data_IF_251620826902
#
_entry.id   IF_251620826902
#
_cell.length_a   1.000
_cell.length_b   1.000
_cell.length_c   1.000
_cell.angle_alpha   90.00
_cell.angle_beta   90.00
_cell.angle_gamma   90.00
#
_symmetry.space_group_name_H-M   'P 1'
#
loop_
_entity.id
_entity.type
_entity.pdbx_description
1 polymer ?
#
# COMPACT_ATOMS: atom_id res chain seq x y z
N UNK A 1 32.32 13.73 -13.37
CA UNK A 1 31.28 13.93 -13.75
C UNK A 1 30.79 13.94 -12.66
N UNK A 2 29.47 14.18 -11.97
CA UNK A 2 28.34 14.20 -11.16
C UNK A 2 27.45 13.24 -11.68
N UNK A 3 27.37 12.41 -11.23
CA UNK A 3 26.16 11.17 -11.25
C UNK A 3 25.35 11.98 -10.18
N UNK A 4 24.29 12.85 -11.12
CA UNK A 4 23.03 12.84 -10.14
C UNK A 4 22.71 11.82 -9.45
N UNK A 5 22.81 11.44 -8.12
CA UNK A 5 21.93 10.16 -7.72
C UNK A 5 20.64 9.91 -8.14
N UNK A 6 20.33 9.05 -8.66
CA UNK A 6 18.85 9.16 -8.75
C UNK A 6 18.15 9.18 -7.95
N UNK A 7 17.12 9.61 -7.37
CA UNK A 7 16.03 9.55 -6.05
C UNK A 7 15.58 8.27 -5.71
N UNK A 8 15.72 7.71 -4.60
CA UNK A 8 14.71 6.40 -3.90
C UNK A 8 13.47 6.53 -4.03
N UNK A 9 13.07 5.27 -4.57
CA UNK A 9 11.54 5.28 -4.63
C UNK A 9 11.45 3.78 -3.74
N UNK A 10 10.49 3.84 -2.63
CA UNK A 10 10.31 2.56 -1.84
C UNK A 10 8.79 1.95 -2.25
N UNK A 11 8.40 1.02 -2.91
CA UNK A 11 7.15 0.90 -3.02
C UNK A 11 6.97 -0.34 -1.77
N UNK A 12 5.10 -0.18 -1.14
CA UNK A 12 4.96 -0.98 -0.25
C UNK A 12 4.00 -1.29 -0.20
N UNK A 13 3.60 -3.21 -0.22
CA UNK A 13 2.86 -3.52 -0.84
C UNK A 13 1.86 -3.95 0.21
N UNK A 14 0.15 -4.20 0.43
CA UNK A 14 -0.93 -4.97 1.09
C UNK A 14 -0.70 -6.24 1.61
N UNK A 15 -1.88 -6.31 2.70
CA UNK A 15 -1.77 -7.39 3.66
C UNK A 15 -1.41 -8.32 3.01
N UNK A 16 -1.96 -8.84 1.67
CA UNK A 16 -1.90 -9.85 0.99
C UNK A 16 -0.66 -9.98 0.13
N UNK A 17 0.38 -9.29 -0.01
CA UNK A 17 1.91 -8.98 -0.83
C UNK A 17 1.21 -9.04 -2.74
N UNK A 18 0.82 -10.44 -2.86
CA UNK A 18 0.17 -10.45 -4.37
C UNK A 18 -0.70 -9.71 -4.97
N UNK A 19 -1.63 -9.06 -4.06
CA UNK A 19 -2.72 -8.15 -4.38
C UNK A 19 -1.86 -6.98 -4.37
N UNK A 20 -1.02 -6.56 -4.63
CA UNK A 20 0.21 -5.04 -4.72
C UNK A 20 1.15 -5.64 -5.77
N UNK A 21 0.97 -6.07 -6.95
CA UNK A 21 1.78 -5.93 -7.88
C UNK A 21 2.17 -4.35 -8.26
N UNK A 22 3.12 -4.25 -8.37
CA UNK A 22 4.22 -3.28 -8.93
C UNK A 22 4.91 -3.63 -10.54
N UNK A 23 4.56 -4.39 -11.64
CA UNK A 23 5.72 -4.35 -12.40
C UNK A 23 5.98 -3.43 -13.27
N UNK A 24 4.19 -2.84 -13.42
CA UNK A 24 4.14 -1.91 -14.34
C UNK A 24 4.75 -0.47 -13.69
N UNK A 25 4.84 -0.51 -12.66
CA UNK A 25 5.02 0.52 -11.70
C UNK A 25 6.28 0.42 -11.85
N UNK A 26 7.14 -0.01 -11.70
CA UNK A 26 8.32 -0.26 -11.49
C UNK A 26 9.53 0.01 -13.09
N UNK A 27 9.02 -0.83 -13.86
CA UNK A 27 9.21 -0.61 -15.59
C UNK A 27 8.83 0.86 -15.79
N UNK A 28 7.80 1.51 -15.25
CA UNK A 28 8.43 2.97 -15.49
C UNK A 28 8.84 3.43 -14.83
N UNK A 29 9.16 3.34 -13.51
CA UNK A 29 10.54 4.28 -12.56
C UNK A 29 12.08 3.68 -12.35
N UNK A 30 11.99 2.76 -13.23
CA UNK A 30 13.27 2.16 -13.09
C UNK A 30 14.46 3.18 -14.05
N UNK A 31 13.73 3.76 -15.16
CA UNK A 31 14.72 4.68 -16.14
C UNK A 31 15.29 5.79 -15.36
N UNK A 32 14.57 5.98 -14.33
CA UNK A 32 14.87 7.32 -13.30
C UNK A 32 15.07 7.78 -12.18
N UNK A 33 14.69 6.20 -11.25
CA UNK A 33 14.99 6.08 -10.14
C UNK A 33 15.17 4.76 -9.13
N UNK A 34 15.84 5.08 -8.34
CA UNK A 34 16.29 3.65 -7.58
C UNK A 34 15.23 3.11 -6.77
N UNK A 35 14.30 1.87 -7.27
CA UNK A 35 13.06 1.71 -7.10
C UNK A 35 13.62 0.38 -6.45
N UNK A 36 13.33 0.42 -5.14
CA UNK A 36 13.28 -1.02 -3.75
C UNK A 36 11.79 -1.51 -3.54
N UNK A 37 11.49 -2.66 -3.41
CA UNK A 37 10.69 -3.12 -2.95
C UNK A 37 10.76 -4.62 -2.17
N UNK A 38 10.66 -3.76 -0.82
CA UNK A 38 10.64 -5.01 0.35
C UNK A 38 9.90 -5.67 0.54
N UNK A 39 9.74 -6.92 1.00
CA UNK A 39 8.82 -7.84 1.10
C UNK A 39 8.80 -7.90 2.94
N UNK A 40 7.55 -7.01 2.85
CA UNK A 40 6.77 -6.40 4.32
C UNK A 40 6.81 -8.36 5.42
N UNK A 41 7.49 -8.08 6.02
CA UNK A 41 7.83 -9.52 7.56
C UNK A 41 6.13 -9.84 8.00
N UNK A 42 5.26 -9.82 7.10
CA UNK A 42 3.66 -9.62 7.64
C UNK A 42 3.84 -11.09 8.74
N UNK A 43 4.50 -12.11 7.92
CA UNK A 43 4.17 -14.13 8.52
C UNK A 43 5.61 -14.02 9.11
N UNK A 44 6.46 -13.09 9.80
CA UNK A 44 8.11 -13.65 10.49
C UNK A 44 7.89 -13.88 11.66
N UNK A 45 8.18 -14.70 12.15
CA UNK A 45 8.21 -14.94 14.19
C UNK A 45 9.49 -13.89 14.93
N UNK A 46 10.20 -13.44 13.47
CA UNK A 46 11.10 -12.71 13.94
C UNK A 46 10.67 -11.45 14.66
N UNK A 47 9.67 -10.94 14.30
CA UNK A 47 8.34 -9.47 14.79
C UNK A 47 7.93 -10.28 16.01
N UNK A 48 8.40 -9.91 17.65
CA UNK A 48 8.03 -9.74 19.00
C UNK A 48 6.45 -9.45 18.98
N UNK A 49 5.99 -9.13 18.27
CA UNK A 49 4.25 -9.06 17.88
C UNK A 49 4.24 -8.63 16.26
N UNK A 50 3.13 -8.95 15.23
CA UNK A 50 2.81 -8.53 13.75
C UNK A 50 1.55 -7.54 14.29
N UNK A 51 2.72 -6.29 14.31
CA UNK A 51 1.98 -4.99 14.64
C UNK A 51 2.72 -4.06 13.54
N UNK A 52 2.12 -3.21 13.58
CA UNK A 52 2.18 -2.35 12.65
C UNK A 52 3.48 -1.25 13.03
N UNK A 53 4.10 -0.90 14.52
CA UNK A 53 5.03 -0.85 14.89
C UNK A 53 5.98 -1.81 14.74
N UNK A 54 6.23 -2.60 14.53
CA UNK A 54 6.77 -4.07 13.91
C UNK A 54 7.50 -3.51 12.57
N UNK A 55 6.22 -3.11 11.69
CA UNK A 55 6.76 -3.16 10.07
C UNK A 55 7.29 -1.24 10.11
N UNK A 56 7.05 -0.61 10.89
CA UNK A 56 8.04 0.59 10.96
C UNK A 56 9.50 0.64 11.18
N UNK A 57 10.00 -0.70 12.14
CA UNK A 57 10.98 -0.66 12.52
C UNK A 57 11.59 -1.41 11.49
N UNK A 58 10.98 -2.50 11.16
CA UNK A 58 11.57 -3.01 9.68
C UNK A 58 11.69 -1.96 8.54
N UNK A 59 11.34 -1.17 8.00
CA UNK A 59 11.44 0.02 7.01
C UNK A 59 12.40 0.54 7.45
N UNK A 60 12.73 1.01 8.97
CA UNK A 60 13.58 1.75 9.30
C UNK A 60 15.31 1.24 9.04
N UNK A 61 15.08 -0.08 9.29
CA UNK A 61 16.12 -1.01 9.33
C UNK A 61 16.92 -1.18 7.66
N UNK A 62 15.65 -1.45 6.96
CA UNK A 62 15.72 -0.96 5.46
C UNK A 62 16.30 -0.14 4.80
N UNK A 63 15.90 0.69 5.45
CA UNK A 63 16.03 1.96 4.56
C UNK A 63 18.19 2.02 5.00
N UNK A 64 17.81 2.05 6.51
CA UNK A 64 19.37 2.24 6.59
C UNK A 64 20.28 0.95 6.04
N UNK A 65 20.09 -0.12 5.76
CA UNK A 65 20.88 -1.11 5.55
C UNK A 65 20.74 -0.90 3.95
N UNK A 66 19.89 -0.21 3.08
CA UNK A 66 20.19 0.10 2.06
C UNK A 66 21.17 1.64 1.67
N UNK A 67 20.94 1.85 2.91
CA UNK A 67 21.67 3.54 2.45
C UNK A 67 20.96 4.32 1.82
N UNK A 68 19.47 4.15 2.02
CA UNK A 68 18.19 4.94 1.32
C UNK A 68 18.39 6.53 1.96
N UNK A 69 18.03 7.55 1.27
CA UNK A 69 18.36 8.89 1.58
C UNK A 69 17.15 9.44 1.32
N UNK A 70 16.17 10.42 2.03
CA UNK A 70 15.43 10.47 1.95
C UNK A 70 13.93 10.26 0.71
N UNK A 71 13.66 9.13 1.30
CA UNK A 71 12.51 8.11 0.56
C UNK A 71 11.82 8.80 -0.33
N UNK A 72 10.91 8.54 -1.87
CA UNK A 72 9.50 8.72 -2.00
C UNK A 72 8.75 7.28 -1.32
N UNK A 73 7.89 7.71 -1.15
CA UNK A 73 7.30 5.99 -0.73
C UNK A 73 5.87 6.20 -1.60
N UNK A 74 5.34 4.56 -1.99
CA UNK A 74 4.65 4.71 -2.42
C UNK A 74 3.86 3.45 -1.66
N UNK A 75 2.48 3.73 -1.60
CA UNK A 75 2.43 2.14 -0.75
C UNK A 75 0.26 1.77 -1.16
N UNK A 76 0.30 0.82 -1.36
CA UNK A 76 -1.56 0.66 -1.56
C UNK A 76 -1.82 -0.45 -0.03
N UNK A 77 -2.73 -0.19 0.03
CA UNK A 77 -3.57 -0.51 1.55
C UNK A 77 -2.72 -0.44 2.47
N UNK A 78 -2.19 -1.96 3.27
CA UNK A 78 -1.32 -1.51 4.24
C UNK A 78 -0.33 -0.61 3.94
N UNK A 79 0.52 -1.01 2.60
CA UNK A 79 1.57 -0.12 2.83
C UNK A 79 1.62 1.45 2.64
N UNK A 80 -0.05 1.68 2.09
CA UNK A 80 0.09 3.66 2.63
C UNK A 80 0.21 3.72 3.86
N UNK A 81 -0.57 2.94 4.72
CA UNK A 81 -0.40 2.61 5.84
C UNK A 81 0.64 2.83 6.95
N UNK A 82 1.49 2.13 6.69
CA UNK A 82 2.98 1.91 6.53
C UNK A 82 3.92 3.45 6.43
N UNK A 83 3.73 3.88 5.33
CA UNK A 83 4.25 5.12 4.42
C UNK A 83 3.50 6.04 5.61
N UNK A 84 2.64 6.43 5.85
CA UNK A 84 1.84 7.48 6.74
C UNK A 84 2.53 7.23 8.08
N UNK A 85 2.48 6.38 8.56
CA UNK A 85 3.23 5.88 9.77
C UNK A 85 4.58 6.50 9.96
N UNK A 86 5.68 6.17 9.03
CA UNK A 86 6.91 6.63 9.09
C UNK A 86 7.39 7.55 8.66
N UNK A 87 6.46 8.24 7.82
CA UNK A 87 6.53 9.60 7.34
C UNK A 87 6.29 10.56 9.12
N UNK A 88 5.29 10.13 9.59
CA UNK A 88 4.78 10.99 11.02
C UNK A 88 5.76 10.20 12.07
N UNK A 89 6.38 9.42 12.33
CA UNK A 89 7.92 8.95 12.77
C UNK A 89 9.13 10.00 12.09
N UNK A 90 9.41 9.60 11.26
CA UNK A 90 10.14 10.64 10.19
C UNK A 90 10.19 11.64 9.51
N UNK A 91 9.72 13.22 10.16
CA UNK A 91 9.04 13.90 8.86
C UNK A 91 9.95 14.94 8.27
N UNK A 92 10.88 14.73 8.58
CA UNK A 92 12.02 15.41 7.60
C UNK A 92 13.00 13.98 6.85
N UNK A 93 12.78 12.87 7.06
CA UNK A 93 13.83 12.12 6.41
C UNK A 93 12.24 11.56 4.80
N UNK A 94 11.03 12.13 4.90
CA UNK A 94 10.59 11.48 3.61
C UNK A 94 10.48 12.71 2.84
N UNK A 95 10.61 12.55 0.97
CA UNK A 95 10.72 13.24 0.50
C UNK A 95 9.39 13.88 0.13
N UNK A 96 8.32 12.53 -0.85
CA UNK A 96 6.84 12.72 -1.49
C UNK A 96 6.26 11.53 -0.80
N UNK A 97 4.98 11.41 -0.56
CA UNK A 97 3.84 10.56 -0.42
C UNK A 97 3.11 9.71 -0.96
N UNK A 98 3.09 8.68 -2.30
CA UNK A 98 2.10 8.44 -3.44
C UNK A 98 1.32 7.61 -2.33
N UNK A 99 0.13 7.58 -2.28
CA UNK A 99 -0.84 6.30 -1.28
C UNK A 99 -2.02 6.33 -2.47
N UNK A 100 -2.56 4.50 -2.72
CA UNK A 100 -3.26 4.13 -3.70
C UNK A 100 -3.88 3.38 -3.13
N UNK A 101 -5.57 3.09 -2.86
CA UNK A 101 -6.33 2.90 -2.12
C UNK A 101 -5.76 2.55 -0.89
N UNK A 102 -5.43 3.47 0.05
CA UNK A 102 -4.10 3.15 1.40
C UNK A 102 -5.26 2.88 2.64
N UNK A 103 -4.99 2.04 3.22
CA UNK A 103 -5.56 2.13 4.99
C UNK A 103 -5.18 3.48 5.72
N UNK A 104 -5.44 3.45 6.95
CA UNK A 104 -5.13 4.27 7.34
C UNK A 104 -5.96 5.44 8.48
N UNK A 105 -7.39 5.26 7.87
CA UNK A 105 -8.73 5.92 8.23
C UNK A 105 -9.78 4.57 8.49
N UNK A 106 -11.10 4.69 8.13
CA UNK A 106 -11.59 4.09 8.02
C UNK A 106 -11.62 2.69 6.85
N UNK A 107 -12.13 1.75 7.07
CA UNK A 107 -12.36 0.63 5.66
C UNK A 107 -13.51 -0.38 5.95
N UNK A 108 -13.81 -0.71 4.60
CA UNK A 108 -14.62 -1.75 5.00
C UNK A 108 -14.09 -3.22 5.56
N UNK A 109 -14.83 -3.95 6.02
CA UNK A 109 -14.20 -5.11 6.85
C UNK A 109 -14.12 -6.31 6.10
N UNK A 110 -13.49 -6.33 4.73
CA UNK A 110 -13.31 -7.46 3.90
C UNK A 110 -12.46 -8.40 4.31
N UNK A 111 -11.05 -8.22 5.16
CA UNK A 111 -10.47 -8.72 5.23
C UNK A 111 -10.63 -9.96 6.23
N UNK A 112 -11.23 -9.86 6.66
CA UNK A 112 -12.76 -11.21 7.85
C UNK A 112 -12.50 -11.80 7.47
N UNK A 113 -13.56 -11.18 6.31
CA UNK A 113 -14.02 -12.30 5.22
C UNK A 113 -13.30 -13.35 4.38
N UNK A 114 -12.31 -13.33 4.14
CA UNK A 114 -10.60 -14.25 3.89
C UNK A 114 -10.70 -15.82 5.02
N UNK A 115 -10.65 -15.02 6.07
CA UNK A 115 -9.69 -15.92 7.03
C UNK A 115 -10.43 -17.28 7.54
N UNK A 116 -9.74 -18.25 7.26
CA UNK A 116 -10.26 -19.90 7.49
C UNK A 116 -11.40 -20.31 6.92
N UNK A 117 -11.25 -19.67 5.64
CA UNK A 117 -12.38 -19.90 4.73
C UNK A 117 -11.64 -20.85 3.82
N UNK A 118 -12.23 -22.70 4.18
CA UNK A 118 -11.44 -23.34 3.35
C UNK A 118 -12.02 -24.00 1.92
N UNK A 119 -13.20 -22.94 1.47
CA UNK A 119 -13.73 -22.72 0.15
C UNK A 119 -13.28 -22.12 -1.06
N UNK A 120 -12.80 -22.79 -1.93
CA UNK A 120 -12.07 -21.91 -2.88
C UNK A 120 -12.64 -20.73 -3.62
N UNK A 121 -13.97 -21.27 -3.97
CA UNK A 121 -14.83 -20.96 -5.12
C UNK A 121 -14.98 -19.32 -4.16
N UNK A 122 -15.26 -19.51 -2.95
CA UNK A 122 -15.74 -18.36 -2.17
C UNK A 122 -14.37 -17.46 -2.06
N UNK A 123 -13.25 -17.44 -2.20
CA UNK A 123 -11.94 -17.07 -1.67
C UNK A 123 -11.61 -16.72 -2.98
N UNK A 124 -12.00 -17.05 -4.05
CA UNK A 124 -12.19 -16.77 -5.27
C UNK A 124 -13.21 -15.45 -6.06
N UNK A 125 -14.14 -15.84 -5.66
CA UNK A 125 -14.99 -14.33 -5.56
C UNK A 125 -14.88 -13.26 -4.61
N UNK A 126 -14.44 -13.45 -3.62
CA UNK A 126 -13.82 -12.13 -2.39
C UNK A 126 -12.31 -11.42 -3.35
N UNK A 127 -11.72 -12.11 -3.66
CA UNK A 127 -10.72 -11.68 -4.55
C UNK A 127 -11.24 -10.92 -5.70
N UNK A 128 -12.08 -11.49 -6.36
CA UNK A 128 -12.81 -10.88 -7.66
C UNK A 128 -13.22 -9.88 -7.15
N UNK A 129 -14.00 -9.53 -5.95
CA UNK A 129 -14.58 -8.35 -5.12
C UNK A 129 -13.83 -7.05 -5.07
N UNK A 130 -12.38 -7.42 -5.09
CA UNK A 130 -11.47 -6.49 -4.89
C UNK A 130 -11.48 -5.29 -5.70
N UNK A 131 -11.26 -6.28 -7.21
CA UNK A 131 -11.52 -5.49 -8.74
C UNK A 131 -12.13 -5.54 -9.51
N UNK A 132 -12.35 -4.40 -10.03
CA UNK A 132 -13.31 -3.59 -11.27
C UNK A 132 -13.04 -4.91 -12.17
N UNK A 133 -11.49 -4.91 -12.14
CA UNK A 133 -11.63 -5.37 -13.67
C UNK A 133 -10.82 -7.17 -13.60
N UNK A 134 -11.72 -7.77 -13.92
CA UNK A 134 -11.73 -8.94 -13.32
C UNK A 134 -10.82 -9.78 -14.02
N UNK A 135 -10.19 -9.41 -15.00
CA UNK A 135 -9.27 -9.94 -16.09
C UNK A 135 -8.03 -10.26 -15.45
N UNK A 136 -7.54 -8.98 -14.71
CA UNK A 136 -6.39 -8.88 -13.98
C UNK A 136 -6.17 -9.96 -12.80
N UNK A 137 -7.52 -10.75 -12.32
CA UNK A 137 -7.34 -11.60 -11.09
C UNK A 137 -7.20 -12.97 -11.87
N UNK A 138 -5.94 -13.44 -11.70
CA UNK A 138 -5.06 -14.73 -12.10
C UNK A 138 -5.46 -15.65 -11.11
N UNK A 139 -5.45 -17.05 -11.52
CA UNK A 139 -5.40 -18.28 -10.23
C UNK A 139 -4.08 -18.10 -9.48
N UNK A 140 -3.32 -17.82 -9.89
CA UNK A 140 -1.87 -17.34 -9.09
C UNK A 140 -1.80 -16.62 -7.73
N UNK A 141 -2.76 -15.61 -8.22
CA UNK A 141 -3.38 -14.66 -7.56
C UNK A 141 -4.40 -15.40 -6.06
N UNK A 142 -5.45 -16.02 -6.98
CA UNK A 142 -6.34 -16.06 -5.98
C UNK A 142 -5.85 -17.81 -5.26
N UNK A 143 -4.74 -18.16 -5.41
CA UNK A 143 -4.11 -19.46 -4.83
C UNK A 143 -3.01 -18.66 -3.81
N UNK A 144 -2.65 -17.73 -3.83
CA UNK A 144 -1.76 -16.94 -3.03
C UNK A 144 -2.64 -16.88 -1.80
N UNK A 145 -3.67 -15.73 -2.00
CA UNK A 145 -4.82 -15.55 -0.65
C UNK A 145 -5.47 -17.03 -0.27
N UNK A 146 -5.70 -17.48 -1.04
CA UNK A 146 -6.35 -18.85 -0.26
C UNK A 146 -5.32 -19.63 0.64
N UNK A 147 -4.16 -19.62 0.04
CA UNK A 147 -2.81 -20.46 1.12
C UNK A 147 -2.45 -19.94 2.16
N UNK A 148 -2.59 -18.27 1.93
CA UNK A 148 -2.29 -17.07 2.89
C UNK A 148 -3.66 -17.21 4.34
N UNK A 149 -4.54 -17.12 3.91
CA UNK A 149 -5.92 -17.47 4.84
C UNK A 149 -6.04 -18.45 5.13
N UNK A 150 -5.77 -19.77 4.87
CA UNK A 150 -6.13 -21.17 5.21
C UNK A 150 -4.76 -21.64 6.22
N UNK A 151 -3.43 -21.01 5.82
CA UNK A 151 -2.47 -21.12 7.00
C UNK A 151 -2.45 -20.52 8.37
N UNK A 152 -2.71 -21.48 9.31
CA UNK A 152 -3.16 -20.96 10.54
C UNK A 152 -2.36 -19.62 11.43
N UNK A 153 -0.94 -20.36 10.81
CA UNK A 153 -0.04 -18.76 11.50
C UNK A 153 -0.12 -17.43 10.67
N UNK A 154 -0.31 -17.50 9.32
CA UNK A 154 -0.30 -16.79 8.50
C UNK A 154 -1.50 -16.11 9.11
N UNK A 155 -2.68 -16.60 8.74
CA UNK A 155 -4.11 -16.28 9.02
C UNK A 155 -4.08 -15.41 10.59
N UNK A 156 -3.49 -16.05 11.64
CA UNK A 156 -3.77 -15.02 12.75
C UNK A 156 -3.01 -13.76 12.59
N UNK A 157 -1.81 -13.88 11.93
CA UNK A 157 -0.89 -12.33 11.65
C UNK A 157 -1.40 -11.33 10.79
N UNK A 158 -2.69 -12.02 9.67
CA UNK A 158 -3.41 -10.88 8.69
C UNK A 158 -4.23 -10.71 9.79
N UNK A 159 -5.21 -11.28 10.59
CA UNK A 159 -5.61 -10.67 11.52
C UNK A 159 -5.05 -9.42 12.78
N UNK A 160 -4.37 -10.21 13.00
CA UNK A 160 -3.44 -9.24 14.01
C UNK A 160 -3.04 -7.45 13.49
N UNK A 161 -2.30 -8.15 12.29
CA UNK A 161 -2.09 -6.83 11.70
C UNK A 161 -3.44 -6.03 11.09
N UNK A 162 -4.60 -6.21 10.70
CA UNK A 162 -5.62 -5.89 10.32
C UNK A 162 -6.29 -5.15 11.58
N UNK A 163 -6.20 -5.65 12.90
CA UNK A 163 -6.94 -5.32 14.12
C UNK A 163 -6.23 -4.18 14.50
N UNK A 164 -4.67 -4.27 14.53
CA UNK A 164 -3.73 -3.12 14.99
C UNK A 164 -4.22 -1.86 14.13
N UNK A 165 -3.73 -2.32 12.42
CA UNK A 165 -4.52 -1.05 11.66
C UNK A 165 -5.48 -0.36 11.59
N UNK A 166 -6.91 -1.55 12.49
CA UNK A 166 -7.92 -0.56 12.66
C UNK A 166 -8.11 0.30 13.72
N UNK A 167 -7.17 -0.14 14.66
CA UNK A 167 -7.03 0.44 15.88
C UNK A 167 -6.17 2.03 15.74
N UNK A 168 -5.20 1.96 15.28
CA UNK A 168 -4.08 2.97 14.75
C UNK A 168 -4.63 3.49 13.43
N UNK A 169 -6.30 4.07 13.94
CA UNK A 169 -6.45 5.62 13.21
C UNK A 169 -5.63 7.18 13.42
N UNK A 170 -5.56 7.16 11.94
CA UNK A 170 -4.23 8.21 11.88
C UNK A 170 -5.51 9.84 11.26
N UNK A 171 -6.37 9.75 11.71
CA UNK A 171 -7.10 10.99 11.38
C UNK A 171 -6.72 12.32 11.58
N UNK A 172 -6.63 12.11 13.59
CA UNK A 172 -6.30 13.46 13.87
C UNK A 172 -4.55 13.57 13.79
N UNK A 173 -4.19 13.07 13.18
CA UNK A 173 -2.39 13.04 12.97
C UNK A 173 -2.06 13.42 11.21
N UNK A 174 -2.72 13.38 10.05
CA UNK A 174 -2.72 13.72 8.96
C UNK A 174 -2.22 14.79 8.62
N UNK A 175 -2.55 15.95 9.79
CA UNK A 175 -2.44 17.54 9.96
C UNK A 175 -1.09 17.95 9.70
N UNK A 176 -0.53 16.91 10.76
CA UNK A 176 1.02 16.68 11.11
C UNK A 176 1.74 16.53 9.52
N UNK A 177 1.30 15.30 8.26
CA UNK A 177 2.41 15.42 7.74
C UNK A 177 1.81 16.24 6.40
N UNK A 178 3.21 17.13 6.23
CA UNK A 178 3.73 18.05 5.83
C UNK A 178 4.16 17.91 4.26
N UNK A 179 4.92 16.74 4.17
CA UNK A 179 5.34 15.95 2.38
C UNK A 179 4.25 16.47 1.75
N UNK A 180 4.35 16.71 0.42
CA UNK A 180 3.69 16.70 -0.82
C UNK A 180 2.86 14.95 -1.13
N UNK A 181 1.70 15.17 -0.75
CA UNK A 181 0.98 13.75 -0.60
C UNK A 181 -0.02 13.73 -2.14
N UNK A 182 0.38 12.45 -2.91
CA UNK A 182 -0.57 12.07 -3.87
C UNK A 182 -1.27 10.90 -3.72
N UNK A 183 -2.86 11.04 -3.27
CA UNK A 183 -3.77 9.89 -3.27
C UNK A 183 -4.17 9.69 -4.97
N UNK A 184 -3.71 8.68 -5.27
CA UNK A 184 -4.39 7.97 -6.08
C UNK A 184 -5.33 6.51 -6.12
N UNK A 185 -6.54 6.95 -6.36
CA UNK A 185 -7.89 5.72 -6.08
C UNK A 185 -8.83 5.43 -6.74
N UNK A 186 -8.92 4.43 -6.80
CA UNK A 186 -10.49 3.37 -7.97
C UNK A 186 -11.70 4.42 -7.13
N UNK A 187 -12.08 4.73 -8.25
CA UNK A 187 -14.06 5.05 -7.89
C UNK A 187 -14.92 3.85 -7.75
N UNK A 188 -14.42 2.67 -8.22
CA UNK A 188 -15.25 1.38 -7.64
C UNK A 188 -14.63 0.76 -6.09
N UNK A 189 -13.49 1.42 -5.75
CA UNK A 189 -12.62 0.78 -4.50
C UNK A 189 -13.80 0.41 -3.57
N UNK A 190 -13.99 -0.75 -3.49
CA UNK A 190 -14.63 -1.50 -2.01
C UNK A 190 -14.34 -1.78 -1.15
N UNK A 191 -12.69 -1.69 -1.18
CA UNK A 191 -12.29 -2.40 0.42
C UNK A 191 -11.60 -0.61 1.33
N UNK A 192 -11.31 0.57 0.54
CA UNK A 192 -11.08 1.83 1.17
C UNK A 192 -12.19 2.77 0.34
N UNK A 193 -13.35 2.82 0.79
CA UNK A 193 -14.36 3.22 -0.17
C UNK A 193 -14.10 4.81 -0.74
N UNK A 194 -14.31 5.46 -2.04
CA UNK A 194 -13.75 6.62 -2.29
C UNK A 194 -13.87 7.73 -1.49
N UNK A 195 -14.70 8.14 -0.47
CA UNK A 195 -14.98 8.92 0.46
C UNK A 195 -13.47 9.07 1.46
N UNK A 196 -13.14 7.95 1.57
CA UNK A 196 -12.17 7.60 2.62
C UNK A 196 -10.76 8.36 2.10
N UNK A 197 -10.81 9.10 0.51
CA UNK A 197 -9.67 8.80 -0.21
C UNK A 197 -9.49 10.84 0.11
N UNK A 198 -11.36 11.12 -0.43
CA UNK A 198 -11.94 12.70 0.13
C UNK A 198 -11.39 13.05 1.78
N UNK A 199 -11.93 12.14 2.69
CA UNK A 199 -10.91 12.21 4.00
C UNK A 199 -9.83 12.43 4.03
N UNK A 200 -9.12 11.68 3.64
CA UNK A 200 -7.42 12.01 3.65
C UNK A 200 -7.24 13.52 3.00
N UNK A 201 -7.97 13.25 1.43
CA UNK A 201 -7.62 14.44 1.29
C UNK A 201 -7.90 16.27 2.10
N UNK A 202 -9.23 16.09 2.50
CA UNK A 202 -9.51 17.22 3.70
C UNK A 202 -8.34 17.39 4.66
N UNK A 203 -7.79 16.62 5.52
CA UNK A 203 -7.11 16.11 6.55
C UNK A 203 -5.83 16.27 6.20
N UNK A 204 -5.51 16.19 4.88
CA UNK A 204 -3.52 16.38 4.48
C UNK A 204 -3.40 17.98 4.01
N UNK A 205 -2.48 18.70 4.48
CA UNK A 205 -2.07 20.03 4.40
C UNK A 205 -2.08 20.27 2.58
N UNK A 206 -0.77 19.33 2.22
CA UNK A 206 -0.02 19.37 0.89
C UNK A 206 -0.81 18.20 0.14
N UNK A 207 -1.90 17.75 0.10
CA UNK A 207 -2.26 16.59 -0.58
C UNK A 207 -2.59 16.87 -2.61
N UNK A 208 -2.84 16.43 -3.00
CA UNK A 208 -3.48 15.82 -4.39
C UNK A 208 -4.75 14.88 -4.85
N UNK A 209 -5.59 14.77 -4.79
CA UNK A 209 -6.58 13.90 -5.09
C UNK A 209 -6.52 13.55 -6.70
N UNK A 210 -6.35 12.33 -6.88
CA UNK A 210 -6.61 11.57 -8.41
C UNK A 210 -8.04 10.14 -8.29
N UNK A 211 -8.69 10.47 -8.52
CA UNK A 211 -9.87 9.13 -8.89
C UNK A 211 -9.56 8.64 -10.30
N UNK A 212 -9.53 7.27 -10.57
CA UNK A 212 -9.66 6.60 -11.52
C UNK A 212 -10.79 5.64 -11.67
N UNK A 213 -11.38 6.51 -13.01
CA UNK A 213 -12.79 5.47 -13.48
C UNK A 213 -12.48 3.72 -13.96
N UNK A 214 -13.37 3.18 -13.64
CA UNK A 214 -13.61 1.16 -13.91
C UNK A 214 -12.33 1.00 -13.47
N UNK A 215 -12.24 1.16 -11.96
CA UNK A 215 -10.91 0.54 -10.85
C UNK A 215 -11.54 0.63 -9.65
N UNK A 216 -10.87 -0.61 -9.14
CA UNK A 216 -11.20 -1.09 -7.72
C UNK A 216 -10.03 -0.34 -6.87
N UNK A 217 -9.82 -1.54 -5.77
CA UNK A 217 -9.09 -1.38 -4.59
C UNK A 217 -7.36 -1.08 -5.35
N UNK A 218 -6.70 -1.48 -6.58
CA UNK A 218 -5.42 -1.89 -6.80
C UNK A 218 -5.24 -0.90 -8.04
N UNK A 219 -5.34 0.04 -8.40
CA UNK A 219 -5.19 1.09 -9.17
C UNK A 219 -3.96 0.90 -10.28
N UNK A 220 -2.86 0.35 -9.93
CA UNK A 220 -1.81 -0.08 -10.15
C UNK A 220 -1.54 -0.84 -10.64
N UNK A 221 -2.78 -2.04 -10.69
CA UNK A 221 -2.79 -3.68 -11.12
C UNK A 221 -3.76 -3.00 -12.67
N UNK A 222 -5.14 -2.62 -12.04
CA UNK A 222 -6.37 -2.05 -12.79
C UNK A 222 -5.87 -1.42 -13.77
N UNK A 223 -5.05 -0.25 -13.76
CA UNK A 223 -5.38 0.73 -14.58
C UNK A 223 -3.97 1.45 -14.93
N UNK A 224 -2.88 0.41 -14.65
CA UNK A 224 -1.30 0.87 -14.47
C UNK A 224 -0.98 2.02 -15.57
N UNK A 225 -1.23 2.35 -16.72
CA UNK A 225 -1.31 3.40 -17.55
C UNK A 225 -1.50 4.70 -16.70
N UNK A 226 -2.79 4.74 -16.70
CA UNK A 226 -3.16 6.16 -16.10
C UNK A 226 -2.90 6.36 -14.79
N UNK A 227 -2.55 4.89 -13.99
CA UNK A 227 -1.93 5.31 -12.74
C UNK A 227 -0.66 5.63 -12.85
N UNK A 228 0.29 5.47 -13.46
CA UNK A 228 1.98 6.11 -13.99
C UNK A 228 1.97 7.05 -14.71
N UNK A 229 0.69 7.71 -15.37
CA UNK A 229 0.99 9.06 -15.73
C UNK A 229 0.42 10.11 -14.23
N UNK A 230 -0.19 9.42 -13.40
CA UNK A 230 -0.74 10.55 -12.18
C UNK A 230 0.87 10.57 -11.24
N UNK A 231 1.58 9.15 -11.50
CA UNK A 231 3.06 9.31 -10.38
C UNK A 231 3.71 10.23 -11.09
N UNK A 232 3.79 10.38 -12.35
CA UNK A 232 5.29 10.72 -13.65
C UNK A 232 4.36 12.40 -13.25
N UNK A 233 3.23 12.94 -13.71
CA UNK A 233 3.35 14.26 -13.32
C UNK A 233 3.52 14.55 -12.07
N UNK A 234 3.26 13.90 -11.01
CA UNK A 234 3.57 14.23 -9.53
C UNK A 234 4.82 14.22 -9.13
N UNK A 235 5.54 13.47 -9.43
CA UNK A 235 7.07 13.29 -9.13
C UNK A 235 8.04 14.67 -9.81
N UNK A 236 7.85 14.89 -11.18
CA UNK A 236 8.44 15.90 -11.61
C UNK A 236 7.76 17.37 -11.52
N UNK A 237 6.27 17.80 -10.55
CA UNK A 237 6.17 18.64 -10.30
C UNK A 237 6.89 19.37 -8.71
#
# INVERSE_FOLDING_TARGET
>A
MKYEKNKDIILLHGLFGSLSNWEDVIKNLEKDYNVFTPTLPLFSNQLKRNSLQSLVHFLEDYIEANHIHHPILIGNSLGGHLALLYALAHPTLVNKLILAGSSGLYENNLQASFVRIRDYNYIKNKVEEIFETKDVVTKELVDDVFSTANTPTKALSIISIARDAKRQNLKHLLHKINQPVLLVWGKQDIVTPPDVAEEFYTHLPNARLAFIDRCGHVPMMEQPVIFNEYINQFLTA
#
